data_IF_278639608322
#
_entry.id   IF_278639608322
#
_cell.length_a   1.000
_cell.length_b   1.000
_cell.length_c   1.000
_cell.angle_alpha   90.00
_cell.angle_beta   90.00
_cell.angle_gamma   90.00
#
_symmetry.space_group_name_H-M   'P 1'
#
loop_
_entity.id
_entity.type
_entity.pdbx_description
1 polymer ?
#
# COMPACT_ATOMS: atom_id res chain seq x y z
N UNK A 1 19.25 -15.03 -10.45
CA UNK A 1 19.03 -13.71 -9.98
C UNK A 1 18.21 -13.12 -10.84
N UNK A 2 17.60 -13.20 -11.71
CA UNK A 2 16.39 -12.10 -12.51
C UNK A 2 14.86 -12.60 -11.87
N UNK A 3 14.75 -13.94 -11.87
CA UNK A 3 13.36 -13.71 -11.31
C UNK A 3 12.82 -13.72 -10.23
N UNK A 4 14.10 -13.94 -9.40
CA UNK A 4 13.62 -13.86 -7.49
C UNK A 4 13.68 -12.10 -7.76
N UNK A 5 14.60 -11.31 -8.21
CA UNK A 5 14.02 -9.67 -8.44
C UNK A 5 12.98 -9.45 -9.28
N UNK A 6 12.36 -10.14 -9.98
CA UNK A 6 10.99 -9.99 -11.02
C UNK A 6 9.97 -10.53 -9.68
N UNK A 7 10.29 -11.48 -9.13
CA UNK A 7 9.26 -11.82 -8.32
C UNK A 7 8.99 -10.58 -6.79
N UNK A 8 10.13 -10.13 -6.68
CA UNK A 8 9.94 -9.06 -5.72
C UNK A 8 9.05 -8.02 -6.10
N UNK A 9 9.51 -7.22 -7.04
CA UNK A 9 9.01 -6.35 -7.68
C UNK A 9 7.16 -6.30 -7.89
N UNK A 10 7.04 -7.69 -8.48
CA UNK A 10 5.75 -7.71 -9.08
C UNK A 10 5.08 -7.92 -7.80
N UNK A 11 5.22 -8.64 -5.77
CA UNK A 11 4.63 -8.79 -4.94
C UNK A 11 4.47 -7.40 -4.52
N UNK A 12 5.59 -6.08 -4.92
CA UNK A 12 5.37 -4.81 -4.34
C UNK A 12 4.47 -4.24 -5.14
N UNK A 13 4.39 -4.12 -6.55
CA UNK A 13 3.62 -4.13 -7.71
C UNK A 13 2.43 -3.93 -7.25
N UNK A 14 1.73 -5.22 -6.95
CA UNK A 14 0.62 -6.03 -6.97
C UNK A 14 0.01 -5.43 -5.11
N UNK A 15 0.71 -5.52 -4.18
CA UNK A 15 0.85 -4.61 -3.15
C UNK A 15 0.33 -3.02 -3.13
N UNK A 16 1.04 -2.79 -3.72
CA UNK A 16 0.21 -0.95 -4.13
C UNK A 16 -0.47 -0.60 -4.84
N UNK A 17 -0.65 -1.76 -5.90
CA UNK A 17 -1.86 -1.58 -7.41
C UNK A 17 -3.41 -2.01 -6.37
N UNK A 18 -3.31 -2.90 -5.23
CA UNK A 18 -4.43 -3.48 -4.46
C UNK A 18 -4.70 -2.01 -3.10
N UNK A 19 -3.61 -1.97 -2.50
CA UNK A 19 -3.71 -0.64 -1.66
C UNK A 19 -4.46 0.70 -2.76
N UNK A 20 -4.14 1.02 -3.58
CA UNK A 20 -4.80 2.40 -4.33
C UNK A 20 -6.21 1.93 -5.12
N UNK A 21 -5.93 0.05 -4.86
CA UNK A 21 -7.78 -0.13 -5.68
C UNK A 21 -8.59 -0.04 -4.54
N UNK A 22 -8.44 -0.22 -3.44
CA UNK A 22 -9.22 -0.73 -2.28
C UNK A 22 -9.77 0.42 -1.84
N UNK A 23 -8.56 2.04 -1.82
CA UNK A 23 -8.70 3.33 -1.18
C UNK A 23 -10.02 3.78 -2.23
N UNK A 24 -9.71 3.81 -3.59
CA UNK A 24 -10.68 4.18 -4.49
C UNK A 24 -12.36 3.32 -4.60
N UNK A 25 -12.38 2.24 -4.16
CA UNK A 25 -13.22 1.34 -4.19
C UNK A 25 -14.38 2.01 -2.73
N UNK A 26 -13.71 1.83 -1.56
CA UNK A 26 -13.79 2.03 -0.24
C UNK A 26 -14.43 3.87 0.15
N UNK A 27 -14.14 4.34 -1.27
CA UNK A 27 -14.20 5.97 -1.10
C UNK A 27 -13.33 6.41 -0.63
N UNK A 28 -13.13 8.00 -1.52
CA UNK A 28 -12.14 9.07 -1.09
C UNK A 28 -11.97 9.57 0.29
N UNK A 29 -13.45 9.68 0.61
CA UNK A 29 -13.70 10.48 2.23
C UNK A 29 -12.70 9.34 3.40
N UNK A 30 -12.87 8.15 3.14
CA UNK A 30 -12.50 7.54 4.26
C UNK A 30 -10.62 7.17 4.13
N UNK A 31 -10.34 7.72 3.37
CA UNK A 31 -8.67 7.73 3.10
C UNK A 31 -8.73 9.10 3.27
N UNK A 32 -9.51 10.64 2.70
CA UNK A 32 -9.38 11.70 3.16
C UNK A 32 -10.02 11.86 5.08
N UNK A 33 -10.22 11.01 5.65
CA UNK A 33 -10.49 10.91 6.97
C UNK A 33 -9.18 10.49 7.40
N UNK A 34 -8.48 9.51 7.42
CA UNK A 34 -7.07 8.95 7.33
C UNK A 34 -6.01 10.20 7.31
N UNK A 35 -6.42 10.66 6.45
CA UNK A 35 -5.50 12.16 6.40
C UNK A 35 -5.68 13.12 7.32
N UNK A 36 -7.15 13.70 7.11
CA UNK A 36 -6.67 14.19 8.32
C UNK A 36 -7.18 14.05 9.43
N UNK A 37 -7.04 12.76 10.07
CA UNK A 37 -6.45 12.40 11.70
C UNK A 37 -4.90 12.50 11.53
N UNK A 38 -4.06 12.10 10.80
CA UNK A 38 -2.68 12.76 10.70
C UNK A 38 -2.30 14.62 10.54
N UNK A 39 -2.92 15.19 10.72
CA UNK A 39 -3.54 16.66 10.74
C UNK A 39 -1.66 17.34 10.28
N UNK A 40 -1.25 17.10 9.15
CA UNK A 40 -0.60 17.14 8.27
C UNK A 40 -0.99 18.53 6.86
N UNK A 41 -2.21 18.19 6.99
CA UNK A 41 -2.45 19.05 5.61
C UNK A 41 -4.10 20.00 6.09
N UNK A 42 -4.11 21.16 5.52
CA UNK A 42 -5.46 21.86 5.74
C UNK A 42 -6.72 21.01 5.00
N UNK A 43 -7.59 20.91 6.12
CA UNK A 43 -9.00 20.12 5.57
C UNK A 43 -9.70 20.35 3.41
N UNK A 44 -9.07 21.69 3.11
CA UNK A 44 -9.38 21.34 1.94
C UNK A 44 -8.40 20.91 1.00
N UNK A 45 -7.18 20.37 1.57
CA UNK A 45 -6.45 19.21 0.55
C UNK A 45 -6.52 18.34 0.99
N UNK A 46 -7.35 17.88 1.88
CA UNK A 46 -7.15 16.07 2.31
C UNK A 46 -8.04 15.74 0.98
N UNK A 47 -9.01 15.37 0.84
CA UNK A 47 -9.45 15.12 -0.42
C UNK A 47 -8.65 14.63 -1.55
N UNK A 48 -8.43 16.10 -2.04
CA UNK A 48 -7.58 15.66 -3.14
C UNK A 48 -6.03 15.09 -2.96
N UNK A 49 -5.28 15.45 -1.61
CA UNK A 49 -4.48 14.28 -1.44
C UNK A 49 -4.79 12.90 -1.29
N UNK A 50 -5.69 12.43 -0.84
CA UNK A 50 -6.22 10.93 -0.93
C UNK A 50 -6.63 11.18 -2.27
N UNK A 51 -7.34 11.26 -3.26
CA UNK A 51 -7.14 11.08 -4.49
C UNK A 51 -5.93 10.97 -4.94
N UNK A 52 -4.90 11.98 -5.07
CA UNK A 52 -3.58 12.25 -5.50
C UNK A 52 -2.42 10.77 -5.13
N UNK A 53 -3.04 10.08 -3.87
CA UNK A 53 -2.32 9.54 -3.04
C UNK A 53 -2.78 7.83 -3.84
N UNK A 54 -3.85 7.60 -4.06
CA UNK A 54 -4.81 6.66 -4.19
C UNK A 54 -4.42 6.22 -5.89
N UNK A 55 -4.39 7.39 -6.63
CA UNK A 55 -3.79 7.48 -7.86
C UNK A 55 -2.19 7.03 -8.15
N UNK A 56 -1.73 7.52 -7.14
CA UNK A 56 -0.27 7.23 -7.26
C UNK A 56 0.20 5.93 -6.90
N UNK A 57 -0.51 5.17 -6.25
CA UNK A 57 -0.04 3.93 -5.77
C UNK A 57 -1.19 3.08 -6.91
N UNK A 58 -1.79 3.27 -7.43
CA UNK A 58 -2.23 2.37 -8.19
C UNK A 58 -1.59 2.76 -9.83
N UNK A 59 -1.11 3.54 -9.81
CA UNK A 59 0.15 3.82 -11.23
C UNK A 59 1.40 3.48 -10.83
N UNK A 60 1.84 3.63 -9.76
CA UNK A 60 2.80 2.67 -9.37
C UNK A 60 3.15 1.31 -9.34
N UNK A 61 1.68 0.58 -9.08
CA UNK A 61 1.88 -0.96 -9.02
C UNK A 61 1.59 -0.74 -10.58
N UNK A 62 1.10 -0.26 -11.00
CA UNK A 62 1.11 -0.82 -12.76
C UNK A 62 1.85 -0.42 -13.63
N UNK A 63 2.67 0.36 -13.13
CA UNK A 63 4.11 0.55 -14.01
C UNK A 63 5.10 -0.64 -13.67
N UNK A 64 4.82 -0.82 -12.05
CA UNK A 64 5.80 -2.06 -12.12
C UNK A 64 5.46 -3.46 -12.28
N UNK A 65 4.10 -4.08 -12.76
CA UNK A 65 3.30 -5.10 -13.12
C UNK A 65 3.39 -5.15 -14.86
N UNK A 66 3.37 -3.89 -15.57
CA UNK A 66 3.65 -3.77 -16.69
C UNK A 66 4.58 -4.47 -17.45
N UNK A 67 5.90 -4.03 -16.59
CA UNK A 67 7.23 -4.72 -16.77
C UNK A 67 7.69 -3.61 -17.89
N UNK A 68 7.40 -2.77 -18.80
CA UNK A 68 7.57 -2.09 -19.47
C UNK A 68 8.97 -1.31 -19.11
N UNK A 69 8.59 -0.24 -17.77
CA UNK A 69 10.01 0.30 -17.27
C UNK A 69 9.63 -0.24 -15.60
N UNK A 70 10.64 -1.35 -15.37
CA UNK A 70 10.20 -1.81 -13.64
C UNK A 70 11.24 -0.23 -12.89
N UNK A 71 12.54 0.58 -13.71
CA UNK A 71 13.04 1.25 -12.44
C UNK A 71 12.22 2.44 -12.53
N UNK A 72 10.94 2.79 -13.27
CA UNK A 72 10.39 4.03 -13.45
C UNK A 72 9.71 3.27 -11.53
N UNK A 73 8.99 2.30 -12.03
CA UNK A 73 7.72 2.04 -11.37
C UNK A 73 8.50 1.96 -9.77
N UNK A 74 9.66 1.32 -9.45
CA UNK A 74 10.89 1.34 -8.60
C UNK A 74 10.77 2.70 -7.93
N UNK A 75 11.22 3.84 -8.76
CA UNK A 75 11.63 4.70 -8.21
C UNK A 75 10.09 5.67 -7.53
N UNK A 76 8.70 5.80 -8.34
CA UNK A 76 7.34 6.34 -8.12
C UNK A 76 7.01 4.84 -6.16
N UNK A 77 7.66 3.76 -6.48
CA UNK A 77 7.31 3.26 -5.10
C UNK A 77 8.08 3.73 -4.13
N UNK A 78 9.36 3.80 -4.37
CA UNK A 78 10.33 4.47 -3.36
C UNK A 78 9.79 5.95 -2.58
N UNK A 79 9.18 6.41 -3.58
CA UNK A 79 8.84 8.03 -3.35
C UNK A 79 7.59 7.77 -2.69
N UNK A 80 6.96 6.91 -2.62
CA UNK A 80 5.38 7.22 -2.20
C UNK A 80 5.92 6.44 -0.92
N UNK A 81 6.46 5.07 -0.94
CA UNK A 81 7.23 4.37 0.75
C UNK A 81 8.08 5.43 1.73
N UNK A 82 8.54 6.46 0.95
CA UNK A 82 9.04 7.30 1.44
C UNK A 82 8.70 8.52 2.34
N UNK A 83 7.48 9.05 1.32
CA UNK A 83 6.40 10.08 1.75
C UNK A 83 5.55 9.39 3.22
N UNK A 84 5.34 8.34 2.71
CA UNK A 84 4.86 7.03 3.75
C UNK A 84 4.89 7.24 5.36
N UNK A 85 6.54 6.91 4.77
CA UNK A 85 7.71 6.73 5.95
C UNK A 85 7.89 7.99 6.86
N UNK A 86 7.82 9.49 6.15
CA UNK A 86 8.07 10.54 6.58
C UNK A 86 6.50 11.41 7.64
N UNK A 87 5.13 10.60 7.29
CA UNK A 87 4.16 10.56 7.54
C UNK A 87 3.90 10.15 8.91
N UNK A 88 3.98 9.22 8.71
CA UNK A 88 4.28 7.98 10.14
C UNK A 88 5.05 8.57 10.93
N UNK A 89 6.31 8.85 10.61
CA UNK A 89 6.90 9.16 11.60
C UNK A 89 7.16 10.62 12.31
N UNK A 90 5.93 11.42 11.67
CA UNK A 90 5.42 12.82 12.03
C UNK A 90 4.34 12.81 13.26
N UNK A 91 3.47 10.98 12.48
CA UNK A 91 2.49 10.71 13.74
C UNK A 91 2.86 10.23 15.00
N UNK A 92 3.98 9.86 15.00
CA UNK A 92 4.53 8.82 15.63
C UNK A 92 5.59 10.10 17.12
N UNK A 93 6.16 10.80 16.43
CA UNK A 93 7.07 12.17 16.79
C UNK A 93 6.29 13.31 17.74
N UNK A 94 4.85 13.20 17.71
CA UNK A 94 3.09 14.08 17.65
C UNK A 94 2.49 13.18 18.61
N UNK A 95 2.89 11.86 18.95
CA UNK A 95 2.12 11.17 19.64
C UNK A 95 0.68 10.94 19.10
N UNK A 96 0.40 11.10 17.90
CA UNK A 96 -1.22 10.87 17.65
C UNK A 96 -1.66 9.71 17.66
N UNK A 97 -2.69 9.19 18.11
CA UNK A 97 -3.06 7.48 18.40
C UNK A 97 -3.70 7.55 16.63
N UNK A 98 -3.73 6.84 16.19
CA UNK A 98 -4.92 6.74 14.68
C UNK A 98 -4.64 5.87 13.98
N UNK A 99 -5.12 4.95 13.26
CA UNK A 99 -4.77 4.34 11.94
C UNK A 99 -3.84 4.05 10.89
N UNK A 100 -3.37 3.41 10.21
CA UNK A 100 -2.26 3.48 9.54
C UNK A 100 -3.44 4.07 7.86
N UNK A 101 -4.04 3.58 7.55
CA UNK A 101 -4.97 3.54 6.30
C UNK A 101 -4.84 3.03 4.98
N UNK A 102 -3.50 2.29 5.30
CA UNK A 102 -2.79 1.93 4.32
C UNK A 102 -3.59 0.82 3.09
N UNK A 103 -4.20 0.58 3.77
CA UNK A 103 -5.87 -0.21 3.02
C UNK A 103 -6.76 0.18 3.05
N UNK A 104 -7.16 1.61 3.34
CA UNK A 104 -8.40 1.83 3.36
C UNK A 104 -9.06 0.98 4.44
N UNK A 105 -10.11 0.71 4.68
CA UNK A 105 -10.95 -0.09 5.73
C UNK A 105 -10.48 -1.35 6.18
N UNK A 106 -9.51 -2.30 5.19
CA UNK A 106 -8.95 -3.41 4.84
C UNK A 106 -8.15 -3.59 6.52
N UNK A 107 -7.49 -2.15 6.56
CA UNK A 107 -6.33 -1.90 8.04
C UNK A 107 -6.44 -0.98 8.74
N UNK A 108 -7.30 -1.38 9.63
CA UNK A 108 -7.08 -0.98 10.99
C UNK A 108 -5.92 -0.80 11.82
N UNK A 109 -5.01 -1.29 11.83
CA UNK A 109 -3.76 -1.40 11.90
C UNK A 109 -3.24 -0.13 12.64
N UNK A 110 -3.21 0.72 13.90
CA UNK A 110 -2.65 1.52 14.48
C UNK A 110 -1.09 1.94 14.01
N UNK A 111 -0.89 3.53 13.99
CA UNK A 111 0.37 3.44 13.90
C UNK A 111 1.34 3.07 14.62
N UNK A 112 2.02 2.70 14.47
CA UNK A 112 3.13 2.02 15.12
C UNK A 112 4.64 1.94 14.44
N UNK A 113 6.03 2.29 15.60
CA UNK A 113 7.05 1.92 14.56
C UNK A 113 7.26 0.51 13.96
N UNK A 114 7.02 -0.23 13.89
CA UNK A 114 6.75 -1.54 13.02
C UNK A 114 6.42 -1.36 11.63
N UNK A 115 5.52 -0.15 11.44
CA UNK A 115 5.01 0.30 9.95
C UNK A 115 6.29 1.16 9.14
N UNK A 116 6.87 1.83 10.05
CA UNK A 116 8.17 2.60 9.41
C UNK A 116 9.45 1.37 9.09
N UNK A 117 9.54 0.36 10.02
CA UNK A 117 10.74 -0.79 9.49
C UNK A 117 9.97 -1.57 8.30
N UNK A 118 9.07 -1.72 8.37
CA UNK A 118 8.15 -2.56 7.38
C UNK A 118 8.43 -1.77 6.05
N UNK A 119 7.88 -0.21 5.97
CA UNK A 119 8.73 0.93 4.86
C UNK A 119 9.86 0.94 4.44
N UNK A 120 10.39 0.95 5.10
CA UNK A 120 12.07 1.14 5.14
C UNK A 120 13.00 -0.08 4.52
N UNK A 121 12.33 -1.41 4.49
CA UNK A 121 12.30 -3.12 4.26
C UNK A 121 11.81 -3.53 2.94
N UNK A 122 10.94 -2.64 2.65
CA UNK A 122 10.39 -2.78 1.34
C UNK A 122 11.03 -1.23 0.29
N UNK A 123 11.36 -0.70 1.03
CA UNK A 123 12.06 0.56 -0.08
C UNK A 123 13.45 -0.08 -0.72
N UNK A 124 14.31 -0.79 0.54
CA UNK A 124 15.53 -1.23 0.18
C UNK A 124 15.49 -2.75 -1.06
N UNK A 125 14.35 -3.48 -0.79
CA UNK A 125 14.32 -4.82 -1.35
C UNK A 125 13.58 -3.79 -2.64
N UNK A 126 12.69 -3.15 -2.75
CA UNK A 126 12.74 -2.42 -4.31
C UNK A 126 14.14 -1.81 -4.82
N UNK A 127 14.82 -0.83 -4.26
CA UNK A 127 15.83 -0.88 -4.54
C UNK A 127 17.22 -1.49 -4.98
N UNK A 128 17.56 -2.21 -4.26
CA UNK A 128 18.19 -3.52 -4.67
C UNK A 128 17.51 -4.19 -5.35
N UNK A 129 16.56 -4.96 -5.79
CA UNK A 129 15.70 -5.49 -6.89
C UNK A 129 15.76 -4.96 -8.60
N UNK A 130 15.35 -3.64 -8.54
CA UNK A 130 15.45 -2.52 -9.56
C UNK A 130 16.89 -2.46 -10.06
N UNK A 131 17.82 -2.43 -9.09
CA UNK A 131 19.41 -1.97 -9.56
C UNK A 131 20.03 -3.79 -9.75
N UNK A 132 19.74 -4.51 -8.97
CA UNK A 132 19.81 -6.27 -9.98
C UNK A 132 19.03 -6.85 -10.62
N UNK A 133 17.89 -5.92 -11.35
CA UNK A 133 17.19 -6.57 -12.72
C UNK A 133 18.07 -6.34 -13.65
N UNK A 134 17.87 -7.71 -14.41
CA UNK A 134 17.98 -7.58 -15.73
C UNK A 134 17.35 -6.64 -16.71
N UNK A 135 17.82 -5.88 -18.02
CA UNK A 135 17.23 -5.46 -18.75
C UNK A 135 16.27 -6.00 -19.49
N UNK A 136 16.58 -7.34 -19.59
CA UNK A 136 15.45 -8.41 -20.26
C UNK A 136 14.59 -8.77 -19.48
N UNK A 137 13.32 -8.66 -19.68
CA UNK A 137 12.08 -9.69 -18.83
C UNK A 137 12.48 -11.28 -18.73
N UNK A 138 12.29 -12.54 -17.93
CA UNK A 138 12.27 -13.19 -18.51
C UNK A 138 11.28 -13.97 -19.23
N UNK A 139 11.42 -14.96 -19.67
CA UNK A 139 9.98 -15.71 -20.64
C UNK A 139 8.99 -15.74 -19.82
N UNK A 140 9.41 -16.15 -18.33
CA UNK A 140 8.21 -16.63 -17.73
C UNK A 140 7.63 -15.75 -17.05
N UNK A 141 7.42 -14.36 -17.42
CA UNK A 141 7.29 -13.13 -16.76
C UNK A 141 6.03 -13.00 -16.51
N UNK A 142 5.38 -13.04 -17.36
CA UNK A 142 3.24 -12.91 -17.04
C UNK A 142 3.05 -14.01 -16.77
N UNK A 143 3.47 -15.20 -16.23
CA UNK A 143 3.07 -16.11 -15.11
C UNK A 143 3.93 -16.09 -14.00
N UNK A 144 4.66 -14.64 -13.71
CA UNK A 144 4.90 -15.08 -12.21
C UNK A 144 4.28 -13.33 -11.91
N UNK A 145 3.93 -12.47 -12.40
CA UNK A 145 2.82 -11.55 -12.84
C UNK A 145 1.23 -11.95 -12.08
N UNK A 146 0.83 -13.15 -13.17
CA UNK A 146 -0.44 -13.37 -12.58
C UNK A 146 0.07 -14.39 -11.45
N UNK A 147 0.70 -15.04 -10.88
CA UNK A 147 0.85 -15.79 -9.60
C UNK A 147 1.19 -14.80 -8.26
N UNK A 148 1.65 -13.82 -8.79
CA UNK A 148 1.91 -12.09 -7.69
C UNK A 148 0.64 -11.72 -7.50
N UNK A 149 -0.19 -11.25 -8.48
CA UNK A 149 -1.76 -11.01 -8.49
C UNK A 149 -2.49 -11.41 -7.42
N UNK A 150 -2.21 -12.86 -8.08
CA UNK A 150 -3.31 -13.84 -7.19
C UNK A 150 -3.43 -14.33 -5.98
N UNK A 151 -1.95 -13.93 -5.62
CA UNK A 151 -1.36 -14.48 -4.49
C UNK A 151 -1.67 -13.01 -3.24
N UNK A 152 -1.66 -11.83 -4.20
CA UNK A 152 -1.83 -10.92 -3.19
C UNK A 152 -3.50 -10.39 -2.98
N UNK A 153 -4.25 -11.10 -4.17
CA UNK A 153 -5.75 -11.07 -3.97
C UNK A 153 -5.80 -11.52 -3.08
N UNK A 154 -5.41 -12.85 -3.05
CA UNK A 154 -5.89 -13.94 -1.58
C UNK A 154 -5.79 -13.83 -0.57
N UNK A 155 -4.16 -13.07 -0.20
CA UNK A 155 -3.68 -12.29 0.60
C UNK A 155 -5.00 -11.16 1.40
N UNK A 156 -5.41 -10.60 0.59
CA UNK A 156 -6.27 -9.32 0.92
C UNK A 156 -7.73 -9.85 1.15
N UNK A 157 -8.45 -10.91 0.48
CA UNK A 157 -9.51 -11.50 0.24
C UNK A 157 -9.44 -12.46 1.70
N UNK A 158 -8.68 -12.98 2.18
CA UNK A 158 -8.59 -13.86 3.39
C UNK A 158 -8.25 -12.46 4.84
N UNK A 159 -7.52 -11.16 4.70
CA UNK A 159 -7.72 -10.45 5.63
C UNK A 159 -9.51 -9.79 5.25
N UNK A 160 -10.32 -9.59 4.72
CA UNK A 160 -11.12 -9.06 4.34
C UNK A 160 -12.19 -10.34 5.24
N UNK A 161 -12.33 -11.57 4.78
CA UNK A 161 -13.09 -12.35 5.92
C UNK A 161 -13.09 -12.56 6.87
N UNK A 162 -11.35 -11.78 7.75
CA UNK A 162 -11.44 -11.70 9.15
C UNK A 162 -11.90 -10.92 9.68
N UNK A 163 -12.21 -9.46 8.97
CA UNK A 163 -12.84 -8.15 9.44
C UNK A 163 -14.54 -8.14 9.26
N UNK A 164 -14.96 -9.46 8.57
CA UNK A 164 -16.25 -9.14 8.31
C UNK A 164 -17.03 -10.26 8.95
N UNK A 165 -16.34 -10.89 10.04
CA UNK A 165 -16.96 -12.00 11.62
C UNK A 165 -17.88 -10.66 11.58
N UNK A 166 -19.34 -10.59 11.85
CA UNK A 166 -20.05 -9.94 12.54
C UNK A 166 -19.74 -10.34 13.90
N UNK A 167 -19.99 -9.31 14.69
CA UNK A 167 -20.25 -9.28 16.26
C UNK A 167 -21.33 -9.50 16.43
N UNK A 168 -21.26 -10.91 16.98
CA UNK A 168 -22.57 -11.50 17.15
C UNK A 168 -22.38 -11.17 18.46
N UNK A 169 -23.10 -10.29 19.36
CA UNK A 169 -23.07 -10.15 20.53
C UNK A 169 -23.49 -8.57 21.24
N UNK A 170 -23.53 -7.47 20.75
CA UNK A 170 -23.77 -6.21 21.64
C UNK A 170 -25.53 -5.82 21.33
N UNK A 171 -26.35 -6.56 21.60
CA UNK A 171 -27.77 -6.51 21.97
C UNK A 171 -27.73 -6.42 23.75
N UNK A 172 -28.25 -5.29 24.41
CA UNK A 172 -28.35 -5.27 25.63
C UNK A 172 -27.16 -3.95 26.30
N UNK A 173 -27.42 -2.79 25.76
CA UNK A 173 -28.23 -1.56 26.46
C UNK A 173 -29.10 -0.93 26.38
N UNK A 174 -29.80 -1.34 27.07
CA UNK A 174 -31.42 -0.23 27.05
C UNK A 174 -31.28 0.88 27.85
N UNK A 175 -32.02 2.58 27.44
CA UNK A 175 -32.24 3.30 27.89
C UNK A 175 -31.76 3.48 29.81
#
# INVERSE_FOLDING_TARGET
>A
MAVVTYCALLLIGAYMLLSGVVKVRDGLDITAGTVHAYKLLPVRLERPAALLLAAAEVGAGALLISGQSPRLGAVAVIVLLAAYTVALASVLRRGIHTSCGCHGTLSTSEVRPALIIRNVTLIAITAAAAALSPTAAPPTYWALAGASVLAAVAGVAMRYRKTATPIEGESHVHV
#
